data_IF_955592055660
#
_entry.id   IF_955592055660
#
_cell.length_a   1.000
_cell.length_b   1.000
_cell.length_c   1.000
_cell.angle_alpha   90.00
_cell.angle_beta   90.00
_cell.angle_gamma   90.00
#
_symmetry.space_group_name_H-M   'P 1'
#
loop_
_entity.id
_entity.type
_entity.pdbx_description
1 polymer ?
#
# COMPACT_ATOMS: atom_id res chain seq x y z
N UNK A 1 9.86 -1.31 7.06
CA UNK A 1 8.75 -1.84 6.07
C UNK A 1 7.69 -0.83 5.64
N UNK A 2 7.14 -1.28 4.96
CA UNK A 2 6.45 -0.16 3.71
C UNK A 2 5.18 -0.59 3.44
N UNK A 3 4.02 -0.10 3.88
CA UNK A 3 2.46 -0.48 3.72
C UNK A 3 1.87 0.78 2.15
N UNK A 4 1.21 -0.67 2.04
CA UNK A 4 0.16 -0.16 0.73
C UNK A 4 -1.15 0.09 1.38
N UNK A 5 -1.94 1.01 1.79
CA UNK A 5 -3.28 1.07 2.46
C UNK A 5 -3.92 0.98 1.52
N UNK A 6 -5.07 -0.04 2.25
CA UNK A 6 -6.47 -0.52 1.19
C UNK A 6 -7.15 1.08 1.04
N UNK A 7 -8.25 0.73 -0.15
CA UNK A 7 -9.17 1.85 -0.11
C UNK A 7 -10.19 2.31 0.66
N UNK A 8 -10.33 0.94 1.46
CA UNK A 8 -11.50 0.53 2.63
C UNK A 8 -10.66 1.67 3.87
N UNK A 9 -9.82 1.70 3.79
CA UNK A 9 -9.06 2.41 5.03
C UNK A 9 -8.79 3.73 4.66
N UNK A 10 -8.52 4.55 5.81
CA UNK A 10 -8.29 6.26 5.78
C UNK A 10 -7.51 6.48 5.18
N UNK A 11 -7.17 7.16 4.51
CA UNK A 11 -5.70 7.83 3.81
C UNK A 11 -5.02 8.87 4.55
N UNK A 12 -5.76 8.97 5.89
CA UNK A 12 -5.13 9.55 7.20
C UNK A 12 -4.37 8.73 8.02
N UNK A 13 -4.31 7.59 7.92
CA UNK A 13 -3.08 6.74 8.12
C UNK A 13 -2.19 6.71 7.94
N UNK A 14 -1.64 6.79 6.74
CA UNK A 14 -0.74 7.60 6.40
C UNK A 14 0.15 8.20 6.97
N UNK A 15 -0.33 9.27 7.45
CA UNK A 15 0.69 10.52 8.04
C UNK A 15 1.00 9.82 9.53
N UNK A 16 0.20 8.71 9.71
CA UNK A 16 0.72 8.14 12.00
C UNK A 16 1.79 7.23 11.00
N UNK A 17 1.55 6.34 10.19
CA UNK A 17 2.66 5.03 9.57
C UNK A 17 3.67 5.09 9.42
N UNK A 18 3.52 6.83 8.57
CA UNK A 18 4.39 7.35 8.07
C UNK A 18 6.48 7.07 8.35
N UNK A 19 5.42 7.83 10.29
CA UNK A 19 6.74 8.24 11.13
C UNK A 19 7.33 7.00 11.43
N UNK A 20 6.42 5.32 11.53
CA UNK A 20 7.41 4.29 12.11
C UNK A 20 7.55 3.27 11.16
N UNK A 21 6.82 4.01 9.86
CA UNK A 21 6.78 2.94 8.88
C UNK A 21 7.32 3.64 7.44
N UNK A 22 8.71 4.32 7.59
CA UNK A 22 8.56 5.53 6.06
C UNK A 22 8.44 4.88 4.78
N UNK A 23 8.00 5.32 3.46
CA UNK A 23 7.33 5.26 2.46
C UNK A 23 6.48 4.69 2.32
N UNK A 24 5.35 4.38 3.79
CA UNK A 24 3.52 4.27 3.74
C UNK A 24 2.80 5.24 2.95
N UNK A 25 1.95 4.46 1.42
CA UNK A 25 1.41 4.91 0.73
C UNK A 25 -0.29 4.59 1.02
N UNK A 26 -1.26 5.11 0.42
CA UNK A 26 -2.47 5.15 0.39
C UNK A 26 -2.55 4.83 -1.04
N UNK A 27 -3.78 3.75 -1.56
CA UNK A 27 -4.04 3.19 -2.98
C UNK A 27 -4.48 5.13 -3.35
N UNK A 28 -4.97 5.54 -3.05
CA UNK A 28 -5.79 6.80 -2.99
C UNK A 28 -4.29 7.66 -4.40
N UNK A 29 -3.44 7.48 -3.00
CA UNK A 29 -1.81 8.93 -3.32
C UNK A 29 -1.06 8.08 -4.70
N UNK A 30 -1.83 6.90 -5.04
CA UNK A 30 -0.60 5.89 -5.96
C UNK A 30 -2.53 5.61 -7.58
N UNK A 31 -3.09 6.34 -7.42
CA UNK A 31 -3.89 6.50 -8.73
C UNK A 31 -4.46 5.31 -8.57
N UNK A 32 -4.50 3.77 -7.42
CA UNK A 32 -5.12 2.50 -7.78
C UNK A 32 -6.36 2.57 -7.06
N UNK A 33 -7.42 3.37 -6.22
CA UNK A 33 -8.67 3.50 -6.35
C UNK A 33 -9.29 2.98 -7.51
N UNK A 34 -10.16 1.59 -6.96
CA UNK A 34 -11.05 1.27 -7.74
C UNK A 34 -9.93 0.10 -9.26
N UNK A 35 -8.73 -0.42 -8.77
CA UNK A 35 -8.58 -1.13 -9.63
C UNK A 35 -8.36 -2.44 -9.03
N UNK A 36 -8.54 -3.60 -10.03
CA UNK A 36 -8.44 -5.08 -9.83
C UNK A 36 -7.27 -5.15 -8.17
N UNK A 37 -7.74 -6.11 -7.31
CA UNK A 37 -6.63 -6.69 -6.06
C UNK A 37 -5.42 -7.14 -6.69
N UNK A 38 -5.46 -7.74 -7.87
CA UNK A 38 -4.65 -8.30 -8.96
C UNK A 38 -3.64 -7.46 -9.42
N UNK A 39 -4.05 -6.02 -9.79
CA UNK A 39 -2.93 -4.97 -10.14
C UNK A 39 -2.46 -4.18 -8.75
N UNK A 40 -3.50 -4.47 -7.50
CA UNK A 40 -3.01 -3.61 -6.35
C UNK A 40 -1.56 -5.11 -5.79
N UNK A 41 -2.05 -6.30 -6.26
CA UNK A 41 -0.86 -6.99 -5.59
C UNK A 41 0.51 -6.87 -6.79
N UNK A 42 0.50 -6.49 -7.91
CA UNK A 42 1.61 -5.90 -8.96
C UNK A 42 2.26 -5.23 -8.50
N UNK A 43 1.70 -4.14 -7.97
CA UNK A 43 2.27 -2.70 -7.42
C UNK A 43 3.02 -2.96 -6.36
N UNK A 44 2.13 -3.75 -5.52
CA UNK A 44 2.92 -4.03 -4.28
C UNK A 44 3.65 -4.91 -4.00
N UNK A 45 3.93 -5.91 -5.28
CA UNK A 45 5.62 -6.06 -5.26
C UNK A 45 6.35 -5.74 -5.83
N UNK A 46 6.31 -4.68 -6.76
CA UNK A 46 6.96 -3.76 -7.35
C UNK A 46 7.99 -2.77 -6.56
N UNK A 47 6.94 -2.22 -5.63
CA UNK A 47 6.99 -1.33 -4.79
C UNK A 47 7.63 -1.50 -3.54
N UNK A 48 6.73 -3.03 -2.69
CA UNK A 48 7.43 -3.08 -1.45
C UNK A 48 8.27 -4.43 -2.02
N UNK A 49 9.71 -4.04 -1.52
CA UNK A 49 10.52 -4.76 -1.80
C UNK A 49 10.23 -6.23 -0.51
N UNK A 50 9.52 -6.40 -0.09
CA UNK A 50 9.73 -7.80 0.46
C UNK A 50 8.27 -8.36 0.11
N UNK A 51 8.54 -9.44 -0.48
CA UNK A 51 7.47 -10.27 -0.89
C UNK A 51 6.52 -11.35 0.33
N UNK A 52 5.68 -10.64 0.81
CA UNK A 52 4.42 -11.64 1.01
C UNK A 52 4.29 -12.38 0.29
N UNK A 53 5.34 -13.45 0.59
CA UNK A 53 4.71 -14.77 0.56
C UNK A 53 3.81 -15.09 1.05
N UNK A 54 2.55 -14.92 0.23
CA UNK A 54 1.14 -15.88 0.61
C UNK A 54 1.17 -17.40 0.77
N UNK A 55 1.56 -18.25 2.51
CA UNK A 55 0.88 -19.23 2.33
C UNK A 55 -0.69 -18.89 2.66
#
# INVERSE_FOLDING_TARGET
MKFLIDENLSDKLVARLDADFPGTQHVKHVLMSAKSDADLWELAKRRLHHPYAGR
#
